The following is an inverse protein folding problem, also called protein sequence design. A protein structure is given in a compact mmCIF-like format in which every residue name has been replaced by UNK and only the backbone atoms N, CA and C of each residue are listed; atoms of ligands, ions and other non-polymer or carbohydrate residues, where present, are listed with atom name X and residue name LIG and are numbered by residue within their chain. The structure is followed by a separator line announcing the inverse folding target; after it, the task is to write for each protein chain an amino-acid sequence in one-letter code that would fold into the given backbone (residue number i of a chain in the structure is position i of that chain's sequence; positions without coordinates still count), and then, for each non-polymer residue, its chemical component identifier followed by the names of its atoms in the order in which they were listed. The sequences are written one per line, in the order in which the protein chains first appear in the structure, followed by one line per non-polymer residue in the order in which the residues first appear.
data_IF_288711351956
#
_entry.id   IF_288711351956
#
_cell.length_a   1.000
_cell.length_b   1.000
_cell.length_c   1.000
_cell.angle_alpha   90.00
_cell.angle_beta   90.00
_cell.angle_gamma   90.00
#
_symmetry.space_group_name_H-M   'P 1'
#
loop_
_entity.id
_entity.type
_entity.pdbx_description
1 polymer ?
#
# COMPACT_ATOMS: atom_id res chain seq x y z
N UNK A 1 1.90 -0.58 -21.91
CA UNK A 1 2.12 0.40 -20.82
C UNK A 1 3.44 0.04 -20.55
N UNK A 2 4.01 1.35 -20.16
CA UNK A 2 5.28 2.00 -19.06
C UNK A 2 4.56 2.17 -18.29
N UNK A 3 4.72 2.06 -16.89
CA UNK A 3 4.90 2.76 -15.64
C UNK A 3 5.93 3.09 -14.75
N UNK A 4 6.14 4.31 -13.81
CA UNK A 4 7.23 4.71 -13.24
C UNK A 4 6.62 5.60 -11.95
N UNK A 5 7.31 4.78 -11.06
CA UNK A 5 6.51 5.97 -10.19
C UNK A 5 7.90 7.00 -9.46
N UNK A 6 7.50 8.12 -8.92
CA UNK A 6 8.03 9.04 -9.14
C UNK A 6 7.58 9.93 -7.64
N UNK A 7 8.25 10.05 -6.44
CA UNK A 7 7.74 10.92 -5.30
C UNK A 7 6.70 10.29 -5.17
N UNK A 8 6.18 9.08 -4.86
CA UNK A 8 4.87 8.97 -4.27
C UNK A 8 3.16 9.21 -5.56
N UNK A 9 3.90 9.68 -7.01
CA UNK A 9 3.25 9.69 -8.33
C UNK A 9 3.68 8.41 -8.62
N UNK A 10 2.43 7.88 -9.49
CA UNK A 10 2.52 7.27 -10.24
C UNK A 10 2.34 7.75 -12.01
N UNK A 11 3.01 6.95 -12.90
CA UNK A 11 2.87 7.82 -14.14
C UNK A 11 2.92 6.12 -15.13
N UNK A 12 1.58 6.82 -15.74
CA UNK A 12 1.22 5.52 -16.93
C UNK A 12 1.77 6.17 -18.29
N UNK A 13 2.25 5.47 -19.31
CA UNK A 13 2.23 5.86 -20.47
C UNK A 13 2.40 4.52 -21.72
N UNK A 14 1.98 4.82 -22.56
CA UNK A 14 1.71 3.98 -24.11
C UNK A 14 0.43 2.66 -23.23
N UNK A 15 -0.47 3.59 -22.88
CA UNK A 15 -1.73 2.60 -22.62
C UNK A 15 -2.80 2.48 -24.26
N UNK A 16 -3.00 1.67 -24.41
CA UNK A 16 -4.05 0.78 -25.52
C UNK A 16 -5.65 1.92 -25.31
N UNK A 17 -6.20 2.13 -26.30
CA UNK A 17 -7.70 2.76 -25.75
C UNK A 17 -8.18 2.00 -24.74
N UNK A 18 -8.36 0.62 -25.22
CA UNK A 18 -9.41 -0.19 -24.01
C UNK A 18 -8.39 0.24 -22.59
N UNK A 19 -7.22 -0.16 -22.19
CA UNK A 19 -6.22 -0.18 -20.89
C UNK A 19 -6.66 1.72 -20.23
N UNK A 20 -6.55 2.55 -21.37
CA UNK A 20 -6.52 4.14 -21.14
C UNK A 20 -8.17 4.01 -20.44
N UNK A 21 -9.19 4.22 -21.19
CA UNK A 21 -10.50 4.01 -21.15
C UNK A 21 -11.61 3.15 -19.40
N UNK A 22 -10.43 2.07 -19.26
CA UNK A 22 -11.01 1.35 -17.89
C UNK A 22 -9.69 2.11 -16.81
N UNK A 23 -8.29 2.14 -17.13
CA UNK A 23 -7.44 3.11 -16.17
C UNK A 23 -8.63 4.48 -15.58
N UNK A 24 -8.97 5.12 -16.87
CA UNK A 24 -9.83 6.41 -16.97
C UNK A 24 -10.93 6.62 -15.73
N UNK A 25 -11.86 5.17 -15.99
CA UNK A 25 -13.16 5.19 -15.36
C UNK A 25 -12.83 4.91 -14.01
N UNK A 26 -11.78 4.69 -13.22
CA UNK A 26 -11.35 4.64 -11.71
C UNK A 26 -11.40 5.67 -10.83
N UNK A 27 -10.89 6.97 -11.69
CA UNK A 27 -11.17 8.47 -11.58
C UNK A 27 -10.17 8.76 -10.35
N UNK A 28 -9.00 8.04 -10.47
CA UNK A 28 -7.81 7.37 -9.47
C UNK A 28 -6.44 7.95 -10.06
N UNK A 29 -6.69 8.61 -11.47
CA UNK A 29 -5.28 9.22 -12.23
C UNK A 29 -6.04 10.37 -13.09
N UNK A 30 -5.19 11.38 -13.41
CA UNK A 30 -5.40 12.21 -14.26
C UNK A 30 -4.60 12.17 -15.64
N UNK A 31 -5.49 12.43 -16.60
CA UNK A 31 -4.91 12.61 -17.85
C UNK A 31 -4.13 14.00 -18.13
N UNK A 32 -2.37 14.14 -18.11
CA UNK A 32 -1.67 15.25 -18.85
C UNK A 32 -1.67 15.06 -20.19
N UNK A 33 -2.42 16.26 -20.62
CA UNK A 33 -2.47 16.64 -22.41
C UNK A 33 -0.78 16.52 -22.87
N UNK A 34 -0.09 17.92 -22.10
CA UNK A 34 1.04 18.10 -22.90
C UNK A 34 1.87 17.14 -22.48
N UNK A 35 1.72 15.93 -21.84
CA UNK A 35 2.89 14.92 -21.53
C UNK A 35 2.32 13.31 -22.53
N UNK A 36 1.53 13.51 -22.90
CA UNK A 36 0.82 12.29 -23.27
C UNK A 36 0.67 10.83 -22.17
N UNK A 37 0.42 11.23 -20.99
CA UNK A 37 0.66 9.93 -19.66
C UNK A 37 -0.73 10.32 -18.67
N UNK A 38 -1.00 9.32 -18.20
CA UNK A 38 -1.57 9.34 -16.76
C UNK A 38 -0.72 9.75 -15.18
N UNK A 39 -1.46 10.38 -14.92
CA UNK A 39 -0.19 10.46 -13.32
C UNK A 39 -1.42 10.24 -12.49
N UNK A 40 -1.35 9.80 -11.09
CA UNK A 40 -1.76 10.00 -10.05
C UNK A 40 -1.18 9.64 -9.03
N UNK A 41 -2.09 9.63 -7.53
CA UNK A 41 -1.13 8.96 -6.49
C UNK A 41 -0.89 7.43 -6.54
N UNK A 42 0.49 7.31 -5.82
CA UNK A 42 0.47 5.64 -6.10
C UNK A 42 -0.11 4.56 -4.38
N UNK A 43 -1.30 4.60 -4.88
CA UNK A 43 -1.92 3.58 -3.64
C UNK A 43 -2.13 2.60 -3.45
N UNK A 44 -2.76 1.47 -2.89
CA UNK A 44 -2.78 0.63 -2.76
C UNK A 44 -3.26 -0.60 -3.52
N UNK A 45 -4.81 0.77 -3.53
CA UNK A 45 -6.05 -0.10 -4.48
C UNK A 45 -5.63 0.64 -5.98
N UNK A 46 -5.32 1.37 -6.14
CA UNK A 46 -4.54 1.19 -7.41
C UNK A 46 -3.53 0.77 -7.84
N UNK A 47 -2.75 0.13 -7.40
CA UNK A 47 -1.87 -0.82 -7.79
C UNK A 47 -2.33 -2.40 -7.49
N UNK A 48 -2.98 -2.35 -6.88
CA UNK A 48 -4.34 -3.86 -6.96
C UNK A 48 -4.75 -4.07 -8.38
N UNK A 49 -5.58 -2.80 -8.35
CA UNK A 49 -6.83 -2.67 -9.64
C UNK A 49 -5.50 -2.96 -10.49
N UNK A 50 -4.17 -2.16 -10.85
CA UNK A 50 -3.52 -2.72 -12.13
C UNK A 50 -3.04 -3.79 -12.24
N UNK A 51 -2.66 -4.85 -11.06
CA UNK A 51 -2.25 -5.73 -11.24
C UNK A 51 -3.34 -6.78 -11.70
N UNK A 52 -4.76 -6.52 -11.90
CA UNK A 52 -5.22 -7.00 -12.24
C UNK A 52 -5.67 -7.05 -13.64
N UNK A 53 -4.93 -5.96 -14.26
CA UNK A 53 -5.56 -5.57 -15.88
C UNK A 53 -4.04 -6.07 -16.76
N UNK A 54 -2.71 -5.93 -15.57
CA UNK A 54 -1.51 -6.46 -16.67
C UNK A 54 -0.39 -6.68 -15.37
N UNK A 55 0.11 -7.61 -16.11
CA UNK A 55 2.08 -7.59 -15.30
C UNK A 55 2.50 -6.47 -15.03
N UNK A 56 2.42 -6.39 -13.93
CA UNK A 56 3.68 -5.14 -13.26
C UNK A 56 5.03 -5.08 -13.28
N UNK A 57 5.48 -3.98 -13.78
CA UNK A 57 6.69 -3.94 -13.79
C UNK A 57 7.58 -4.51 -12.04
N UNK A 58 8.51 -4.76 -12.38
CA UNK A 58 9.33 -5.53 -11.27
C UNK A 58 9.39 -4.40 -10.25
N UNK A 59 9.63 -3.05 -9.99
CA UNK A 59 9.64 -2.41 -9.36
C UNK A 59 8.49 -1.56 -9.15
N UNK A 60 7.37 -1.84 -9.62
CA UNK A 60 5.64 -1.21 -9.06
C UNK A 60 5.04 -2.44 -8.45
N UNK A 61 5.65 -3.74 -8.87
CA UNK A 61 5.13 -4.84 -8.04
C UNK A 61 5.74 -5.18 -6.96
N UNK A 62 6.80 -4.47 -6.75
CA UNK A 62 7.65 -4.70 -4.98
C UNK A 62 6.98 -3.41 -4.45
N UNK A 63 6.77 -2.26 -5.12
CA UNK A 63 5.79 -1.20 -4.10
C UNK A 63 4.28 -1.94 -3.91
N UNK A 64 3.57 -2.66 -4.32
CA UNK A 64 2.63 -2.99 -4.65
C UNK A 64 2.57 -4.35 -2.97
N UNK A 65 3.52 -5.01 -2.69
CA UNK A 65 3.80 -6.05 -2.21
C UNK A 65 4.31 -5.45 -0.56
N UNK A 66 4.68 -4.26 -0.82
CA UNK A 66 5.02 -3.52 0.08
C UNK A 66 4.06 -2.70 1.12
N UNK A 67 3.28 -1.93 -0.15
CA UNK A 67 1.64 -1.32 0.54
C UNK A 67 0.74 -2.31 0.79
N UNK A 68 0.86 -3.74 0.49
CA UNK A 68 -0.23 -4.54 1.17
C UNK A 68 0.47 -5.30 2.52
N UNK A 69 1.78 -5.06 2.45
CA UNK A 69 2.38 -5.96 3.50
C UNK A 69 2.45 -5.48 4.82
N UNK A 70 2.32 -3.86 4.79
CA UNK A 70 1.62 -2.95 5.44
C UNK A 70 0.32 -3.13 6.09
N UNK A 71 -0.62 -2.43 5.18
CA UNK A 71 -2.24 -2.74 5.33
C UNK A 71 -2.38 -3.80 6.46
N UNK A 72 -1.61 -5.29 5.29
CA UNK A 72 -1.63 -6.35 6.16
C UNK A 72 -1.43 -6.98 8.04
N UNK A 73 -0.38 -5.95 8.22
CA UNK A 73 0.38 -6.19 9.14
C UNK A 73 -0.36 -4.93 10.20
N UNK A 74 -1.30 -4.01 9.70
CA UNK A 74 -1.85 -2.91 10.57
C UNK A 74 -3.36 -3.49 10.94
N UNK A 75 -3.88 -4.58 9.80
CA UNK A 75 -5.18 -5.19 10.08
C UNK A 75 -4.93 -5.98 11.23
N UNK A 76 -3.91 -6.45 11.07
CA UNK A 76 -3.53 -7.78 12.22
C UNK A 76 -3.35 -7.20 13.28
N UNK A 77 -2.88 -6.10 13.51
CA UNK A 77 -2.40 -5.53 14.81
C UNK A 77 -4.13 -5.13 15.10
N UNK A 78 -4.70 -4.43 14.47
CA UNK A 78 -5.79 -4.04 14.53
C UNK A 78 -6.78 -5.24 15.78
N UNK A 79 -6.92 -6.25 14.76
CA UNK A 79 -7.91 -7.81 15.68
C UNK A 79 -7.12 -7.93 16.84
N UNK A 80 -5.58 -7.99 17.00
CA UNK A 80 -5.07 -8.11 18.76
C UNK A 80 -5.87 -7.77 19.68
N UNK A 81 -6.24 -9.04 20.98
CA UNK A 81 -6.85 -8.87 21.72
C UNK A 81 -5.91 -8.18 23.09
N UNK A 82 -4.76 -8.68 22.68
CA UNK A 82 -3.50 -8.09 23.90
C UNK A 82 -2.79 -7.82 22.75
N UNK A 83 -2.57 -6.25 22.34
CA UNK A 83 -1.27 -5.79 21.77
C UNK A 83 0.09 -5.49 22.59
N UNK A 84 1.00 -5.75 22.26
CA UNK A 84 2.52 -5.62 22.81
C UNK A 84 2.91 -4.62 22.08
N UNK A 85 3.66 -3.21 23.03
CA UNK A 85 4.11 -2.14 22.28
C UNK A 85 5.63 -2.89 21.54
N UNK A 86 5.57 -2.21 20.07
CA UNK A 86 6.15 -2.88 19.63
C UNK A 86 7.66 -1.47 19.49
N UNK A 87 7.62 -0.25 20.45
CA UNK A 87 8.33 0.16 21.04
C UNK A 87 8.13 0.69 22.72
N UNK A 88 9.47 1.41 23.18
CA UNK A 88 9.72 1.70 24.51
C UNK A 88 8.40 3.13 24.37
N UNK A 89 7.82 3.25 23.98
CA UNK A 89 6.70 4.63 24.42
C UNK A 89 7.39 5.30 25.21
N UNK A 90 7.50 6.84 25.27
CA UNK A 90 8.17 7.77 25.86
C UNK A 90 6.69 8.75 26.76
N UNK A 91 6.18 7.58 27.67
CA UNK A 91 5.16 7.42 28.54
C UNK A 91 5.56 7.31 29.86
N UNK A 92 5.11 7.91 31.02
CA UNK A 92 5.13 7.86 32.58
C UNK A 92 4.42 6.59 32.96
N UNK A 93 3.14 6.46 32.35
CA UNK A 93 2.32 5.66 33.28
C UNK A 93 2.13 4.50 31.76
N UNK A 94 1.80 3.28 32.18
CA UNK A 94 1.23 2.07 31.24
C UNK A 94 0.02 3.01 30.63
N UNK A 95 0.63 2.32 28.78
CA UNK A 95 -0.69 2.70 28.25
C UNK A 95 -2.10 1.05 27.85
N UNK A 96 -3.04 2.12 27.67
CA UNK A 96 -4.47 1.17 27.67
C UNK A 96 -4.06 0.24 26.22
N UNK A 97 -4.71 -1.06 26.30
CA UNK A 97 -4.59 -1.64 25.17
C UNK A 97 -5.38 -0.78 23.99
N UNK A 98 -6.10 -0.23 23.67
CA UNK A 98 -6.42 0.47 22.30
C UNK A 98 -5.39 1.88 22.33
N UNK A 99 -4.38 2.72 23.17
CA UNK A 99 -3.37 3.16 22.67
C UNK A 99 -2.05 2.44 22.21
N UNK A 100 -1.67 1.36 22.88
CA UNK A 100 -0.72 0.36 22.72
C UNK A 100 -1.28 -0.01 20.68
N UNK A 101 -2.26 -0.27 20.40
CA UNK A 101 -2.71 -0.62 19.25
C UNK A 101 -3.08 0.63 17.97
N UNK A 102 -3.31 2.11 18.58
CA UNK A 102 -2.88 3.01 17.66
C UNK A 102 -1.96 3.56 17.90
N UNK A 103 -0.86 3.40 18.60
CA UNK A 103 1.17 3.66 18.46
C UNK A 103 1.53 2.39 17.80
N UNK A 104 1.15 1.32 17.62
CA UNK A 104 1.80 0.05 16.78
C UNK A 104 1.31 0.50 15.47
N UNK A 105 0.27 0.68 15.12
CA UNK A 105 -0.68 0.99 13.93
C UNK A 105 0.25 2.13 13.15
N UNK A 106 0.57 2.96 14.01
CA UNK A 106 1.02 4.78 13.41
C UNK A 106 2.68 4.43 12.78
N UNK A 107 3.45 3.41 13.94
CA UNK A 107 4.48 3.02 13.59
C UNK A 107 5.05 2.35 12.46
N UNK A 108 3.79 1.50 12.48
CA UNK A 108 3.93 0.58 10.84
C UNK A 108 3.49 1.13 9.47
N UNK A 109 2.39 2.34 10.07
CA UNK A 109 2.29 2.84 8.72
C UNK A 109 2.84 3.91 8.36
N UNK A 110 3.40 4.85 9.16
CA UNK A 110 4.46 5.52 8.64
C UNK A 110 6.06 5.06 8.38
N UNK A 111 5.98 3.65 8.83
CA UNK A 111 7.83 3.13 8.10
C UNK A 111 8.43 3.32 9.43
N UNK A 112 8.17 3.85 10.34
CA UNK A 112 9.31 3.87 11.65
C UNK A 112 9.27 2.15 12.35
N UNK A 113 8.77 1.40 11.86
CA UNK A 113 8.74 -0.33 12.31
C UNK A 113 8.96 -1.10 11.40
N UNK A 114 9.42 -1.96 10.58
CA UNK A 114 9.28 -2.84 10.09
C UNK A 114 7.75 -3.78 10.23
N UNK A 115 6.68 -4.20 9.19
CA UNK A 115 5.84 -5.05 8.94
C UNK A 115 6.37 -6.27 10.04
N UNK A 116 5.42 -6.77 11.11
CA UNK A 116 6.24 -7.98 11.96
C UNK A 116 5.78 -8.85 10.48
N UNK A 117 6.72 -9.98 10.21
CA UNK A 117 6.56 -10.78 9.65
C UNK A 117 5.26 -11.81 10.09
N UNK A 118 4.69 -11.81 9.10
CA UNK A 118 3.30 -12.64 9.08
C UNK A 118 3.01 -13.83 8.76
N UNK A 119 3.09 -14.85 9.66
CA UNK A 119 3.19 -16.76 9.01
C UNK A 119 2.63 -16.55 8.06
N UNK A 120 3.06 -17.59 7.32
CA UNK A 120 2.76 -17.95 5.58
C UNK A 120 1.28 -18.65 6.00
N UNK A 121 0.26 -17.99 5.40
CA UNK A 121 -1.16 -18.82 5.66
C UNK A 121 -0.69 -20.11 5.03
N UNK A 122 -0.67 -21.16 5.90
CA UNK A 122 -0.69 -22.45 5.38
C UNK A 122 -2.02 -22.29 4.56
N UNK A 123 -1.56 -22.79 3.02
CA UNK A 123 -2.42 -23.21 1.84
C UNK A 123 -3.18 -24.27 1.95
N UNK A 124 -4.62 -24.34 2.30
CA UNK A 124 -5.39 -25.43 3.24
C UNK A 124 -5.27 -26.11 1.65
N UNK A 125 -4.82 -26.79 1.60
CA UNK A 125 -5.22 -28.65 0.27
C UNK A 125 -6.07 -28.54 -0.31
#
# INVERSE_FOLDING_TARGET
MKMKLDNGTLIIADCDGMQFNIIKSWNKMKWNRSRQWLEGPCTGELLNRLAGLVRLPASIEAERQHINRIALAVDLERMKEAPVPLYKYPVKFPLFKHQVRGANMALITFGLIDPPEVPEQEKDP
#
